data_IF_869323716015
#
_entry.id   IF_869323716015
#
_cell.length_a   1.000
_cell.length_b   1.000
_cell.length_c   1.000
_cell.angle_alpha   90.00
_cell.angle_beta   90.00
_cell.angle_gamma   90.00
#
_symmetry.space_group_name_H-M   'P 1'
#
loop_
_entity.id
_entity.type
_entity.pdbx_description
1 polymer ?
#
# COMPACT_ATOMS: atom_id res chain seq x y z
N UNK A 1 8.09 -11.10 -30.23
CA UNK A 1 7.35 -9.97 -30.37
C UNK A 1 7.02 -9.58 -29.13
N UNK A 2 7.60 -8.57 -28.87
CA UNK A 2 7.75 -7.87 -27.38
C UNK A 2 6.46 -7.41 -26.53
N UNK A 3 5.62 -8.95 -25.85
CA UNK A 3 4.52 -8.38 -25.03
C UNK A 3 4.82 -7.17 -23.97
N UNK A 4 3.59 -6.14 -23.84
CA UNK A 4 4.05 -5.72 -22.22
C UNK A 4 4.69 -6.29 -21.11
N UNK A 5 5.43 -5.70 -20.57
CA UNK A 5 6.32 -6.25 -19.38
C UNK A 5 4.87 -7.00 -18.50
N UNK A 6 4.88 -8.22 -18.23
CA UNK A 6 3.51 -8.31 -17.05
C UNK A 6 3.60 -7.84 -15.77
N UNK A 7 2.74 -7.41 -15.03
CA UNK A 7 2.93 -7.07 -13.69
C UNK A 7 3.89 -8.14 -12.88
N UNK A 8 4.28 -7.51 -11.95
CA UNK A 8 4.98 -8.00 -10.73
C UNK A 8 3.80 -9.12 -9.91
N UNK A 9 4.63 -11.04 -9.86
CA UNK A 9 3.46 -11.41 -9.69
C UNK A 9 2.59 -12.23 -11.24
N UNK A 10 3.11 -11.42 -12.25
CA UNK A 10 2.32 -12.20 -13.29
C UNK A 10 0.70 -11.53 -13.43
N UNK A 11 -0.01 -10.89 -12.47
CA UNK A 11 -1.17 -10.06 -12.66
C UNK A 11 -1.52 -8.64 -11.62
N UNK A 12 -2.21 -8.30 -12.28
CA UNK A 12 -2.38 -6.55 -12.08
C UNK A 12 -3.27 -6.91 -10.53
N UNK A 13 -3.04 -6.77 -9.78
CA UNK A 13 -4.17 -6.35 -8.46
C UNK A 13 -5.04 -5.18 -8.62
N UNK A 14 -5.73 -5.18 -9.34
CA UNK A 14 -6.68 -4.00 -9.06
C UNK A 14 -7.86 -4.59 -7.79
N UNK A 15 -7.78 -3.49 -6.36
CA UNK A 15 -8.55 -4.40 -5.41
C UNK A 15 -10.31 -3.35 -5.09
N UNK A 16 -10.74 -3.15 -6.61
CA UNK A 16 -11.41 -2.23 -6.46
C UNK A 16 -12.94 -3.18 -6.44
N UNK A 17 -13.85 -2.81 -5.88
CA UNK A 17 -15.12 -3.44 -6.52
C UNK A 17 -15.84 -2.94 -6.73
N UNK A 18 -16.35 -3.75 -7.68
CA UNK A 18 -17.57 -3.04 -8.94
C UNK A 18 -18.29 -2.24 -8.33
N UNK A 19 -19.12 -1.73 -9.13
CA UNK A 19 -19.70 -0.74 -8.21
C UNK A 19 -20.83 -0.89 -7.38
N UNK A 20 -22.16 -2.49 -7.90
CA UNK A 20 -23.34 -2.47 -6.88
C UNK A 20 -22.33 -3.40 -5.87
N UNK A 21 -21.07 -4.35 -5.37
CA UNK A 21 -20.57 -4.42 -4.27
C UNK A 21 -19.88 -3.73 -3.70
N UNK A 22 -19.56 -2.42 -4.44
CA UNK A 22 -18.95 -0.85 -3.33
C UNK A 22 -20.32 -0.41 -2.88
N UNK A 23 -21.23 -0.55 -3.67
CA UNK A 23 -22.37 0.32 -2.64
C UNK A 23 -22.48 -0.77 -1.42
N UNK A 24 -23.08 -2.21 -1.64
CA UNK A 24 -23.18 -2.52 -0.83
C UNK A 24 -22.02 -3.01 0.29
N UNK A 25 -20.88 -3.19 0.46
CA UNK A 25 -20.29 -2.63 0.97
C UNK A 25 -20.11 -1.34 2.07
N UNK A 26 -20.18 -0.09 1.52
CA UNK A 26 -20.53 1.20 2.21
C UNK A 26 -21.97 1.10 2.82
N UNK A 27 -23.00 0.55 2.80
CA UNK A 27 -24.05 0.37 3.36
C UNK A 27 -23.58 -1.03 4.67
N UNK A 28 -22.81 -1.88 4.51
CA UNK A 28 -22.45 -2.48 5.58
C UNK A 28 -20.91 -2.15 6.67
N UNK A 29 -20.52 -1.45 5.83
CA UNK A 29 -19.62 -0.86 6.61
C UNK A 29 -19.72 0.23 7.71
N UNK A 30 -20.76 1.02 7.71
CA UNK A 30 -21.28 2.06 8.70
C UNK A 30 -21.28 1.35 10.08
N UNK A 31 -21.67 -0.29 10.56
CA UNK A 31 -21.53 -0.79 11.02
C UNK A 31 -19.92 -1.02 11.58
N UNK A 32 -19.01 -1.27 10.81
CA UNK A 32 -18.09 -1.41 11.60
C UNK A 32 -17.24 -0.32 12.19
N UNK A 33 -16.05 -1.28 13.11
CA UNK A 33 -15.25 -0.51 13.61
C UNK A 33 -14.37 0.28 12.48
N UNK A 34 -14.02 1.56 13.05
CA UNK A 34 -13.36 2.08 12.10
C UNK A 34 -11.93 2.74 12.11
N UNK A 35 -11.19 2.29 11.34
CA UNK A 35 -9.46 3.24 11.51
C UNK A 35 -9.34 4.67 10.49
N UNK A 36 -9.31 5.74 10.94
CA UNK A 36 -8.99 6.76 10.11
C UNK A 36 -7.71 6.57 10.05
N UNK A 37 -7.24 6.65 8.18
CA UNK A 37 -5.99 6.65 7.89
C UNK A 37 -4.72 7.85 7.98
N UNK A 38 -3.55 7.42 8.48
CA UNK A 38 -2.65 8.85 8.21
C UNK A 38 -2.17 9.13 6.95
N UNK A 39 -1.91 9.88 6.37
CA UNK A 39 -1.23 10.26 5.42
C UNK A 39 -0.18 9.39 4.50
N UNK A 40 0.83 8.61 5.54
CA UNK A 40 1.46 7.35 4.51
C UNK A 40 0.86 6.61 4.79
N UNK A 41 -0.34 5.94 5.02
CA UNK A 41 -1.24 4.73 4.83
C UNK A 41 -2.34 4.88 3.34
N UNK A 42 -2.70 6.21 3.82
CA UNK A 42 -3.51 7.16 2.42
C UNK A 42 -2.79 6.63 1.05
N UNK A 43 -1.49 7.12 1.39
CA UNK A 43 -0.32 7.09 -0.08
C UNK A 43 -0.41 5.62 -0.42
N UNK A 44 0.01 4.46 0.70
CA UNK A 44 0.12 3.26 0.38
C UNK A 44 -1.46 2.37 0.25
N UNK A 45 -2.00 2.84 0.48
CA UNK A 45 -3.57 1.97 0.17
C UNK A 45 -4.04 2.38 -0.81
N UNK A 46 -3.81 3.63 -2.10
CA UNK A 46 -4.23 4.14 -2.87
C UNK A 46 -3.15 3.11 -4.42
N UNK A 47 -1.88 2.92 -3.57
CA UNK A 47 -1.37 2.15 -4.43
C UNK A 47 -1.44 0.33 -4.67
N UNK A 48 -1.71 0.00 -3.44
CA UNK A 48 -2.36 -1.01 -2.95
C UNK A 48 -3.57 -1.34 -3.84
N UNK A 49 -4.68 -0.39 -3.57
CA UNK A 49 -5.65 -0.63 -4.26
C UNK A 49 -6.02 -0.62 -5.73
N UNK A 50 -5.06 0.35 -6.58
CA UNK A 50 -5.18 0.58 -7.91
C UNK A 50 -4.15 -0.62 -8.65
N UNK A 51 -3.23 -1.09 -7.89
CA UNK A 51 -2.34 -2.34 -8.33
C UNK A 51 -1.19 -2.10 -8.66
N UNK A 52 -0.78 -1.02 -8.05
CA UNK A 52 0.79 -0.69 -8.18
C UNK A 52 1.60 -1.04 -7.48
N UNK A 53 1.05 -1.70 -6.15
CA UNK A 53 2.20 -2.88 -5.11
C UNK A 53 1.46 -4.67 -5.58
N UNK A 54 0.95 -5.11 -6.46
CA UNK A 54 0.69 -6.18 -7.30
C UNK A 54 2.86 -6.90 -7.04
N UNK A 55 2.11 -8.29 -6.31
CA UNK A 55 0.94 -8.65 -6.00
C UNK A 55 0.73 -8.64 -4.68
N UNK A 56 0.76 -8.08 -3.98
CA UNK A 56 0.19 -7.68 -2.40
C UNK A 56 -1.78 -7.22 -2.98
N UNK A 57 -2.46 -7.63 -2.23
CA UNK A 57 -4.17 -7.94 -2.13
C UNK A 57 -4.34 -6.91 -0.93
N UNK A 58 -3.59 -6.10 -0.14
CA UNK A 58 -3.95 -5.58 1.22
C UNK A 58 -2.61 -5.11 2.05
N UNK A 59 -2.17 -5.22 3.19
CA UNK A 59 -1.45 -5.10 3.77
C UNK A 59 -0.89 -5.85 5.20
N UNK A 60 0.26 -6.18 4.55
CA UNK A 60 0.87 -7.47 5.03
C UNK A 60 0.48 -8.46 5.87
N UNK A 61 0.37 -9.58 6.01
CA UNK A 61 -0.03 -10.06 7.39
C UNK A 61 1.94 -10.32 8.05
N UNK A 62 1.77 -11.08 9.27
CA UNK A 62 3.33 -11.13 9.98
C UNK A 62 4.01 -11.89 9.12
N UNK A 63 3.75 -12.83 8.82
CA UNK A 63 4.43 -13.71 8.15
C UNK A 63 4.85 -12.97 6.93
N UNK A 64 4.19 -12.13 5.80
CA UNK A 64 4.51 -11.61 4.97
C UNK A 64 5.55 -10.98 5.22
N UNK A 65 5.15 -9.86 6.29
CA UNK A 65 6.47 -8.94 6.93
C UNK A 65 7.92 -9.41 7.62
N UNK A 66 7.47 -10.32 8.16
CA UNK A 66 8.56 -11.58 8.58
C UNK A 66 9.78 -11.85 7.26
N UNK A 67 9.03 -12.19 6.26
CA UNK A 67 9.89 -13.05 5.10
C UNK A 67 10.19 -11.83 4.57
N UNK A 68 9.87 -10.04 4.30
CA UNK A 68 10.00 -9.14 3.34
C UNK A 68 11.46 -8.66 4.80
N UNK A 69 11.41 -8.35 6.15
CA UNK A 69 12.24 -7.83 6.73
C UNK A 69 13.58 -8.86 6.62
N UNK A 70 13.43 -9.98 6.83
CA UNK A 70 14.53 -10.87 6.73
C UNK A 70 14.70 -11.25 5.36
N UNK A 71 14.24 -11.38 4.39
CA UNK A 71 14.59 -11.91 3.39
C UNK A 71 14.28 -11.03 2.23
N UNK A 72 13.75 -9.70 1.97
CA UNK A 72 13.30 -9.29 0.68
C UNK A 72 12.16 -9.87 -0.26
N UNK A 73 11.87 -11.21 0.70
CA UNK A 73 10.91 -11.79 -0.11
C UNK A 73 9.78 -12.27 0.86
N UNK A 74 8.08 -12.55 -0.71
CA UNK A 74 6.95 -12.71 0.49
C UNK A 74 7.23 -14.57 0.53
N UNK A 75 6.31 -14.70 1.65
CA UNK A 75 6.56 -16.35 1.65
C UNK A 75 6.33 -17.52 0.31
N UNK A 76 6.02 -17.04 -0.52
CA UNK A 76 5.70 -17.82 -1.90
C UNK A 76 6.98 -17.19 -2.64
N UNK A 77 8.16 -16.65 -2.52
CA UNK A 77 9.63 -16.44 -2.53
C UNK A 77 9.14 -15.84 -4.12
N UNK A 78 8.22 -14.71 -4.03
CA UNK A 78 8.08 -13.17 -4.42
C UNK A 78 9.39 -12.30 -4.33
N UNK A 79 10.28 -11.39 -4.46
CA UNK A 79 10.42 -10.54 -4.07
C UNK A 79 9.92 -9.48 -3.89
N UNK A 80 9.89 -9.12 -2.63
CA UNK A 80 9.40 -7.74 -2.36
C UNK A 80 10.46 -7.08 -0.86
N UNK A 81 10.85 -5.61 -1.23
CA UNK A 81 12.19 -5.34 -0.82
C UNK A 81 11.12 -4.46 1.14
N UNK A 82 10.41 -4.19 0.48
CA UNK A 82 10.01 -3.24 1.56
C UNK A 82 8.30 -3.53 2.47
N UNK A 83 8.67 -3.44 3.46
CA UNK A 83 7.14 -3.45 4.44
C UNK A 83 6.25 -2.79 3.87
N UNK A 84 4.89 -3.44 4.03
CA UNK A 84 3.59 -2.43 3.87
C UNK A 84 2.79 -2.89 4.80
N UNK A 85 2.78 -2.00 5.59
CA UNK A 85 1.55 -2.65 7.16
C UNK A 85 0.95 -1.33 7.18
N UNK A 86 -0.29 -2.04 8.16
CA UNK A 86 -1.40 -1.02 8.68
C UNK A 86 -0.69 -0.79 9.88
N UNK A 87 -0.39 0.47 10.59
CA UNK A 87 0.14 0.50 11.80
C UNK A 87 -0.83 1.33 12.67
N UNK A 88 -1.13 0.92 13.72
CA UNK A 88 -2.41 1.49 14.61
C UNK A 88 -1.97 1.62 16.09
N UNK A 89 -2.87 2.46 16.67
CA UNK A 89 -2.43 2.34 18.49
C UNK A 89 -3.09 0.99 18.96
N UNK A 90 -2.06 0.66 20.17
CA UNK A 90 -2.62 0.08 20.54
C UNK A 90 -4.19 0.03 21.21
N UNK A 91 -4.72 0.86 21.49
CA UNK A 91 -6.09 0.97 21.82
C UNK A 91 -6.78 0.65 21.09
N UNK A 92 -6.76 0.89 20.05
CA UNK A 92 -7.58 0.51 18.59
C UNK A 92 -7.44 -0.89 18.26
N UNK A 93 -5.96 -1.97 18.14
CA UNK A 93 -5.66 -3.10 17.95
C UNK A 93 -6.00 -3.83 19.15
N UNK A 94 -6.46 -3.71 20.33
CA UNK A 94 -6.81 -3.88 21.63
C UNK A 94 -8.31 -4.15 21.63
N UNK A 95 -9.45 -3.32 21.08
CA UNK A 95 -10.82 -3.26 21.29
C UNK A 95 -11.13 -4.11 20.09
N UNK A 96 -10.49 -4.71 18.75
CA UNK A 96 -10.61 -5.91 17.54
C UNK A 96 -10.79 -7.07 18.19
N UNK A 97 -11.72 -7.98 17.73
CA UNK A 97 -12.13 -9.12 17.46
C UNK A 97 -10.95 -10.11 16.17
N UNK A 98 -10.72 -11.45 16.60
CA UNK A 98 -10.15 -11.76 15.60
C UNK A 98 -10.63 -12.23 14.42
N UNK A 99 -10.23 -12.15 13.54
CA UNK A 99 -11.26 -12.00 12.04
C UNK A 99 -11.79 -10.95 11.62
N UNK A 100 -12.29 -9.80 12.47
CA UNK A 100 -13.00 -8.82 12.34
C UNK A 100 -12.89 -8.11 11.16
N UNK A 101 -13.50 -7.48 10.39
CA UNK A 101 -13.28 -6.59 9.37
C UNK A 101 -13.80 -5.32 9.95
N UNK A 102 -12.34 -4.57 9.14
CA UNK A 102 -12.74 -3.13 9.91
C UNK A 102 -12.53 -2.09 8.55
N UNK A 103 -13.47 -0.94 8.63
CA UNK A 103 -13.58 0.09 8.03
C UNK A 103 -12.10 1.25 7.89
N UNK A 104 -11.48 1.30 7.26
CA UNK A 104 -10.35 1.92 6.29
C UNK A 104 -11.24 3.41 5.88
N UNK A 105 -10.99 4.66 6.72
CA UNK A 105 -11.56 6.13 6.01
C UNK A 105 -10.40 6.59 6.47
N UNK A 106 -10.76 7.64 4.91
CA UNK A 106 -9.87 8.88 4.92
C UNK A 106 -9.90 10.07 5.96
N UNK A 107 -9.33 11.15 6.27
CA UNK A 107 -9.23 12.44 7.08
C UNK A 107 -10.66 13.00 6.97
N UNK A 108 -11.91 12.71 6.07
CA UNK A 108 -12.68 13.46 5.74
C UNK A 108 -14.16 12.20 6.69
N UNK A 109 -13.94 11.32 6.71
CA UNK A 109 -14.26 10.31 6.74
C UNK A 109 -14.88 9.18 5.75
N UNK A 110 -14.19 9.73 4.83
CA UNK A 110 -14.74 8.92 3.64
C UNK A 110 -14.37 7.28 3.68
N UNK A 111 -14.88 6.20 3.46
CA UNK A 111 -14.44 4.49 3.20
C UNK A 111 -13.94 4.49 2.22
N UNK A 112 -12.31 4.74 2.48
CA UNK A 112 -11.33 4.50 1.14
C UNK A 112 -11.86 2.72 1.00
N UNK A 113 -11.75 1.82 1.94
CA UNK A 113 -11.65 0.31 2.18
C UNK A 113 -11.98 -0.40 3.36
N UNK A 114 -12.58 -1.65 3.24
CA UNK A 114 -12.62 -3.02 3.95
C UNK A 114 -11.88 -3.07 4.43
N UNK A 115 -11.34 -4.15 5.15
CA UNK A 115 -10.37 -5.14 5.88
C UNK A 115 -10.36 -6.36 6.60
N UNK A 116 -10.43 -7.46 6.24
CA UNK A 116 -10.59 -8.33 7.37
C UNK A 116 -9.15 -8.59 7.68
N UNK A 117 -8.86 -8.42 9.26
CA UNK A 117 -8.19 -8.55 9.67
C UNK A 117 -7.75 -10.31 10.10
N UNK A 118 -6.37 -10.80 9.69
CA UNK A 118 -5.73 -11.64 9.91
C UNK A 118 -5.22 -12.00 11.04
N UNK A 119 -4.14 -11.01 10.96
CA UNK A 119 -3.01 -10.65 11.82
C UNK A 119 -2.89 -9.60 12.81
N UNK A 120 -2.50 -9.52 14.18
CA UNK A 120 -2.52 -7.91 14.78
C UNK A 120 -1.39 -8.45 15.91
N UNK A 121 -0.37 -7.50 15.66
CA UNK A 121 1.26 -8.02 15.85
C UNK A 121 1.92 -6.76 16.99
N UNK A 122 2.95 -7.02 17.72
CA UNK A 122 3.53 -6.12 17.55
C UNK A 122 5.16 -6.29 17.34
N UNK A 123 5.45 -5.41 16.04
CA UNK A 123 6.76 -6.00 15.57
C UNK A 123 7.59 -5.21 16.29
N UNK A 124 9.04 -5.84 16.24
CA UNK A 124 10.50 -5.89 16.51
C UNK A 124 10.64 -3.90 15.86
N UNK A 125 10.36 -3.36 16.13
CA UNK A 125 11.17 -2.43 15.12
C UNK A 125 12.25 -2.11 15.02
N UNK A 126 13.16 -2.16 16.31
CA UNK A 126 14.85 -2.45 16.39
C UNK A 126 15.30 -3.37 15.08
N UNK A 127 14.72 -4.25 14.98
CA UNK A 127 15.20 -5.08 13.84
C UNK A 127 14.82 -4.86 11.99
N UNK A 128 13.23 -4.76 12.19
CA UNK A 128 12.63 -3.48 10.65
C UNK A 128 13.69 -2.57 10.52
N UNK A 129 14.34 -1.17 11.16
CA UNK A 129 14.97 -0.18 10.78
C UNK A 129 16.35 -1.06 10.58
N UNK A 130 17.14 -1.72 11.22
CA UNK A 130 18.48 -2.50 10.89
C UNK A 130 18.19 -3.23 9.03
N UNK A 131 17.57 -4.09 9.19
CA UNK A 131 17.01 -4.85 7.99
C UNK A 131 16.52 -4.43 6.74
N UNK A 132 15.68 -3.08 7.16
CA UNK A 132 15.49 -2.31 5.83
C UNK A 132 15.80 -1.33 5.81
N UNK A 133 16.08 -0.15 6.37
CA UNK A 133 16.86 0.49 5.78
C UNK A 133 18.30 0.42 6.37
N UNK A 134 18.89 -0.48 6.57
CA UNK A 134 20.09 -0.85 6.85
C UNK A 134 21.19 -0.09 8.01
N UNK A 135 20.36 0.49 9.06
CA UNK A 135 20.67 1.72 10.17
C UNK A 135 19.24 1.59 11.10
N UNK A 136 19.97 1.96 12.27
CA UNK A 136 19.22 2.04 13.65
C UNK A 136 19.25 3.51 14.06
N UNK A 137 19.72 4.40 13.00
CA UNK A 137 20.09 5.66 13.39
C UNK A 137 18.73 6.51 13.47
N UNK A 138 18.44 7.22 14.57
CA UNK A 138 17.48 7.96 14.25
C UNK A 138 17.59 9.41 13.52
N UNK A 139 18.39 9.66 12.82
CA UNK A 139 19.00 10.94 12.19
C UNK A 139 18.31 10.11 10.68
N UNK A 140 18.03 9.07 10.30
CA UNK A 140 17.71 8.56 9.22
C UNK A 140 16.01 8.54 9.14
N UNK A 141 15.17 9.05 7.83
CA UNK A 141 13.95 9.79 8.18
C UNK A 141 12.80 8.73 8.26
N UNK A 142 13.45 7.00 7.23
CA UNK A 142 12.44 6.19 7.82
C UNK A 142 12.39 5.74 9.33
N UNK A 143 13.82 5.57 9.98
CA UNK A 143 13.87 4.94 11.24
C UNK A 143 13.24 5.99 12.28
N UNK A 144 13.14 7.88 12.00
CA UNK A 144 12.48 8.29 12.91
C UNK A 144 11.26 7.99 12.54
N UNK A 145 10.62 7.91 11.59
CA UNK A 145 9.06 7.58 11.05
C UNK A 145 8.59 6.69 11.70
N UNK A 146 9.18 5.43 11.96
CA UNK A 146 9.31 3.95 12.73
C UNK A 146 9.28 3.87 13.99
N UNK A 147 9.84 5.18 14.62
CA UNK A 147 10.03 4.94 16.05
C UNK A 147 8.79 6.04 16.96
N UNK A 148 8.75 7.22 16.22
CA UNK A 148 8.34 8.63 16.86
C UNK A 148 6.72 8.59 15.87
N UNK A 149 6.50 8.09 14.93
CA UNK A 149 5.48 8.34 14.05
C UNK A 149 4.23 7.12 14.02
N UNK A 150 5.19 5.82 13.52
CA UNK A 150 4.18 4.94 13.00
C UNK A 150 3.49 4.12 14.41
N UNK A 151 2.39 3.84 14.34
CA UNK A 151 1.91 3.05 15.66
C UNK A 151 2.68 1.67 15.95
N UNK A 152 2.54 1.12 16.85
CA UNK A 152 3.35 0.27 18.18
C UNK A 152 2.33 -0.76 17.25
N UNK A 153 1.43 -1.30 16.71
CA UNK A 153 1.09 -2.43 16.74
C UNK A 153 0.64 -2.34 15.12
N UNK A 154 0.97 -3.53 14.15
CA UNK A 154 0.53 -3.93 12.73
C UNK A 154 -0.45 -4.81 13.26
N UNK A 155 -1.38 -4.69 12.21
CA UNK A 155 -2.80 -4.99 11.30
C UNK A 155 -2.67 -5.55 9.84
N UNK A 156 -2.44 -7.02 9.91
CA UNK A 156 -2.24 -7.72 8.61
C UNK A 156 -3.67 -8.13 7.79
N UNK A 157 -4.19 -8.17 6.28
CA UNK A 157 -5.37 -8.11 6.00
C UNK A 157 -5.83 -7.84 4.42
N UNK A 158 -6.33 -8.63 4.30
CA UNK A 158 -6.70 -8.47 2.61
C UNK A 158 -7.56 -7.17 2.50
N UNK A 159 -7.91 -6.59 1.72
CA UNK A 159 -8.68 -5.00 1.01
C UNK A 159 -9.36 -5.41 0.22
N UNK A 160 -10.55 -5.05 0.57
CA UNK A 160 -11.77 -4.39 -0.67
C UNK A 160 -11.99 -3.03 -0.93
N UNK A 161 -11.29 -2.67 -2.14
CA UNK A 161 -10.91 -1.14 -2.59
C UNK A 161 -12.93 -0.48 -2.74
N UNK A 162 -12.85 0.43 -1.95
CA UNK A 162 -14.54 0.85 -2.38
C UNK A 162 -14.66 2.25 -2.93
N UNK A 163 -13.56 3.39 -2.35
CA UNK A 163 -13.33 4.53 -3.31
C UNK A 163 -11.80 4.78 -3.37
N UNK A 164 -11.15 5.49 -4.40
CA UNK A 164 -10.28 6.25 -4.47
C UNK A 164 -10.02 6.91 -3.51
N UNK A 165 -8.56 7.37 -2.87
CA UNK A 165 -8.21 8.63 -2.01
C UNK A 165 -8.30 9.09 -2.86
N UNK A 166 -9.52 10.65 -2.39
CA UNK A 166 -9.41 12.08 -3.13
C UNK A 166 -8.35 13.19 -3.13
N UNK A 167 -7.72 12.97 -4.27
CA UNK A 167 -6.87 14.34 -4.35
C UNK A 167 -7.71 14.80 -5.04
N UNK A 168 -7.20 16.82 -4.54
CA UNK A 168 -8.07 17.87 -5.29
C UNK A 168 -6.52 18.20 -6.34
N UNK A 169 -5.60 18.55 -5.69
CA UNK A 169 -4.49 19.07 -7.15
C UNK A 169 -4.62 17.72 -7.71
N UNK A 170 -4.07 18.06 -9.45
CA UNK A 170 -3.18 17.33 -10.46
C UNK A 170 -3.49 15.89 -10.68
N UNK A 171 -4.88 16.07 -10.52
CA UNK A 171 -6.07 14.56 -10.88
C UNK A 171 -5.97 14.23 -12.00
N UNK A 172 -4.95 15.06 -12.99
CA UNK A 172 -5.22 14.03 -14.39
C UNK A 172 -3.60 13.97 -14.62
N UNK A 173 -2.39 14.13 -13.75
CA UNK A 173 -1.01 13.60 -13.46
C UNK A 173 -1.03 12.26 -12.68
N UNK A 174 -2.26 11.32 -11.86
CA UNK A 174 -2.48 10.71 -11.16
C UNK A 174 -2.88 9.04 -12.10
N UNK A 175 -2.13 8.64 -13.31
CA UNK A 175 -2.52 7.71 -13.75
C UNK A 175 -2.29 6.45 -13.18
N UNK A 176 -3.25 5.68 -12.55
CA UNK A 176 -2.88 3.92 -12.32
C UNK A 176 -2.13 3.16 -13.41
N UNK A 177 -1.77 2.25 -12.75
CA UNK A 177 -1.38 1.42 -13.46
C UNK A 177 -1.82 1.00 -14.72
N UNK A 178 -3.21 0.27 -14.60
CA UNK A 178 -4.11 0.39 -15.99
C UNK A 178 -4.12 1.60 -16.74
N UNK A 179 -4.22 2.74 -16.51
CA UNK A 179 -4.32 3.37 -17.11
C UNK A 179 -2.90 4.05 -18.20
N UNK A 180 -2.10 4.13 -17.66
CA UNK A 180 -0.61 4.11 -18.09
C UNK A 180 -0.41 2.74 -19.10
N UNK A 181 -0.48 1.64 -19.01
CA UNK A 181 -0.62 0.37 -19.62
C UNK A 181 -1.44 0.79 -20.74
N UNK A 182 -2.95 1.45 -20.80
CA UNK A 182 -3.61 1.53 -21.61
C UNK A 182 -2.99 2.82 -22.62
N UNK A 183 -2.51 3.67 -22.03
CA UNK A 183 -1.83 4.92 -23.08
C UNK A 183 -0.76 4.49 -23.40
N UNK A 184 -0.05 3.72 -22.87
CA UNK A 184 1.34 3.03 -23.98
C UNK A 184 0.85 2.18 -24.76
N UNK A 185 -0.59 1.39 -24.62
CA UNK A 185 -0.77 0.59 -25.77
C UNK A 185 -1.46 1.79 -27.01
N UNK A 186 -2.24 2.31 -26.69
CA UNK A 186 -2.98 3.33 -27.61
C UNK A 186 -1.82 4.00 -28.09
N UNK A 187 -1.01 4.84 -27.52
CA UNK A 187 0.22 4.89 -28.41
C UNK A 187 1.36 4.04 -29.31
N UNK A 188 1.22 2.89 -29.21
CA UNK A 188 1.95 1.68 -29.84
C UNK A 188 3.35 1.76 -29.44
N UNK A 189 3.50 2.47 -27.94
CA UNK A 189 4.90 2.25 -27.30
C UNK A 189 5.23 0.63 -26.54
N UNK A 190 5.68 0.04 -27.30
CA UNK A 190 6.31 -0.94 -26.99
C UNK A 190 7.41 -1.00 -25.70
N UNK A 191 8.12 -0.28 -25.56
CA UNK A 191 9.64 0.02 -25.22
C UNK A 191 9.39 1.27 -24.07
N UNK A 192 9.33 1.49 -23.08
CA UNK A 192 9.17 2.34 -22.22
C UNK A 192 9.94 2.21 -21.10
N UNK A 193 10.91 3.33 -20.61
CA UNK A 193 11.99 3.62 -20.03
C UNK A 193 11.24 4.68 -18.43
N UNK A 194 11.23 3.82 -17.69
CA UNK A 194 11.07 5.23 -16.27
C UNK A 194 11.86 6.06 -15.75
N UNK A 195 11.69 6.81 -15.48
CA UNK A 195 12.62 7.85 -14.39
C UNK A 195 11.86 8.14 -13.68
N UNK A 196 12.64 8.00 -12.07
CA UNK A 196 11.85 8.08 -10.90
C UNK A 196 12.91 9.55 -10.41
N UNK A 197 11.55 10.68 -10.22
CA UNK A 197 12.86 11.40 -9.31
C UNK A 197 11.51 12.49 -7.89
N UNK A 198 12.20 12.88 -6.92
CA UNK A 198 11.30 13.98 -6.38
C UNK A 198 12.32 15.42 -6.19
N UNK A 199 12.89 15.65 -7.09
CA UNK A 199 13.71 16.90 -7.42
C UNK A 199 13.44 17.17 -8.90
N UNK A 200 13.82 18.53 -8.45
CA UNK A 200 13.36 19.57 -9.69
C UNK A 200 14.28 18.94 -10.95
N UNK A 201 13.49 18.76 -12.31
CA UNK A 201 14.55 18.04 -13.23
C UNK A 201 15.70 19.23 -13.81
N UNK A 202 16.91 18.96 -13.99
CA UNK A 202 18.30 19.95 -14.66
C UNK A 202 18.44 18.91 -15.96
N UNK A 203 19.25 20.28 -16.69
CA UNK A 203 19.89 19.61 -18.58
C UNK A 203 20.07 17.84 -17.89
N UNK A 204 20.84 17.72 -16.83
CA UNK A 204 21.85 16.60 -17.00
C UNK A 204 20.92 15.37 -16.68
N UNK A 205 19.68 15.81 -15.91
CA UNK A 205 18.26 14.44 -16.23
C UNK A 205 17.88 14.63 -17.53
N UNK A 206 18.16 15.66 -18.65
CA UNK A 206 16.85 15.36 -19.72
C UNK A 206 17.92 14.40 -20.72
N UNK A 207 19.43 14.49 -20.57
CA UNK A 207 20.21 14.01 -21.23
C UNK A 207 21.10 12.55 -20.88
N UNK A 208 20.44 12.02 -19.98
CA UNK A 208 20.79 10.78 -19.26
C UNK A 208 20.64 9.41 -20.01
#
# INVERSE_FOLDING_TARGET
MGAFKEPHGGVLKDLYLNEADAEQEKATARDYVSWDLTDRQACDIELLLNGAFSPLEGFLTQAQYDGVVKNLHLPDGTLWPMPVTLDVSGEFAGSLENGQTIALRDKEGVLIATMEVTDNWTPDKAVEAREVFGTADELHPAVNYLNNIAGPVYLGGKLKGVEAPMHYDFRTLRDTPAEMRARFKKLGWRKVVAFQTRNPMHRAHQEL
#
